data_IF_123893337199
#
_entry.id   IF_123893337199
#
_cell.length_a   1.000
_cell.length_b   1.000
_cell.length_c   1.000
_cell.angle_alpha   90.00
_cell.angle_beta   90.00
_cell.angle_gamma   90.00
#
_symmetry.space_group_name_H-M   'P 1'
#
loop_
_entity.id
_entity.type
_entity.pdbx_description
1 polymer ?
#
# COMPACT_ATOMS: atom_id res chain seq x y z
N UNK A 1 -16.58 -13.52 9.25
CA UNK A 1 -16.31 -12.76 8.69
C UNK A 1 -17.19 -11.87 8.23
N UNK A 2 -16.80 -10.91 7.13
CA UNK A 2 -17.40 -9.61 7.20
C UNK A 2 -19.01 -9.90 6.45
N UNK A 3 -19.02 -11.20 5.88
CA UNK A 3 -20.62 -11.52 5.42
C UNK A 3 -21.16 -11.78 6.39
N UNK A 4 -21.02 -12.37 7.29
CA UNK A 4 -21.76 -13.19 8.36
C UNK A 4 -21.67 -11.58 9.48
N UNK A 5 -20.91 -11.39 9.62
CA UNK A 5 -21.62 -9.69 10.22
C UNK A 5 -22.25 -8.88 9.70
N UNK A 6 -22.46 -8.66 8.47
CA UNK A 6 -23.50 -7.57 7.84
C UNK A 6 -24.88 -8.76 8.05
N UNK A 7 -24.73 -10.02 8.02
CA UNK A 7 -26.03 -10.71 8.11
C UNK A 7 -26.62 -10.86 9.76
N UNK A 8 -25.81 -10.61 10.33
CA UNK A 8 -26.13 -10.02 12.13
C UNK A 8 -26.70 -8.75 11.92
N UNK A 9 -26.73 -7.58 10.78
CA UNK A 9 -27.45 -6.61 10.70
C UNK A 9 -28.65 -6.36 10.16
N UNK A 10 -28.88 -8.04 9.20
CA UNK A 10 -30.11 -7.48 8.54
C UNK A 10 -31.15 -7.98 9.18
N UNK A 11 -32.04 -7.21 9.07
CA UNK A 11 -33.49 -6.72 9.99
C UNK A 11 -34.67 -5.96 9.22
N UNK A 12 -35.94 -6.07 9.64
CA UNK A 12 -36.92 -4.62 9.41
C UNK A 12 -36.93 -3.58 10.04
N UNK A 13 -36.36 -2.00 9.46
CA UNK A 13 -36.45 -1.19 10.01
C UNK A 13 -37.96 -1.30 10.31
N UNK A 14 -37.82 -1.37 11.90
CA UNK A 14 -39.56 -0.36 12.52
C UNK A 14 -39.40 0.85 12.51
N UNK A 15 -40.58 1.60 12.60
CA UNK A 15 -40.55 2.96 13.15
C UNK A 15 -39.81 3.11 14.03
N UNK A 16 -38.71 4.00 13.74
CA UNK A 16 -37.20 4.63 14.85
C UNK A 16 -36.32 3.63 15.23
N UNK A 17 -36.15 2.30 14.38
CA UNK A 17 -34.96 1.77 14.49
C UNK A 17 -34.40 1.46 13.20
N UNK A 18 -33.21 2.48 13.31
CA UNK A 18 -32.69 2.70 12.16
C UNK A 18 -31.08 1.55 12.18
N UNK A 19 -30.95 0.58 12.68
CA UNK A 19 -30.03 0.02 13.18
C UNK A 19 -29.39 -1.61 12.24
N UNK A 20 -30.89 -1.45 11.31
CA UNK A 20 -30.40 -2.47 10.35
C UNK A 20 -30.52 -2.19 8.75
N UNK A 21 -29.57 -3.09 8.24
CA UNK A 21 -29.64 -2.25 6.94
C UNK A 21 -30.95 -3.31 6.22
N UNK A 22 -31.36 -2.86 4.97
CA UNK A 22 -32.43 -3.51 3.83
C UNK A 22 -31.39 -4.61 3.36
N UNK A 23 -32.32 -5.57 2.76
CA UNK A 23 -31.22 -6.60 1.26
C UNK A 23 -30.37 -5.61 0.64
N UNK A 24 -31.09 -4.75 0.07
CA UNK A 24 -30.86 -3.84 -0.93
C UNK A 24 -29.36 -2.99 -0.95
N UNK A 25 -29.32 -2.86 0.96
CA UNK A 25 -28.09 -2.01 1.17
C UNK A 25 -26.67 -3.33 2.03
N UNK A 26 -27.37 -3.74 1.79
CA UNK A 26 -26.47 -5.22 2.10
C UNK A 26 -25.71 -5.67 0.91
N UNK A 27 -26.18 -5.81 -0.26
CA UNK A 27 -25.73 -6.51 -1.40
C UNK A 27 -25.19 -5.16 -1.94
N UNK A 28 -25.27 -4.03 -1.85
CA UNK A 28 -24.40 -2.94 -2.39
C UNK A 28 -23.08 -2.38 -0.90
N UNK A 29 -23.24 -2.83 -0.23
CA UNK A 29 -22.34 -2.80 0.95
C UNK A 29 -21.09 -4.29 0.61
N UNK A 30 -21.72 -5.19 0.40
CA UNK A 30 -20.78 -6.61 0.20
C UNK A 30 -20.03 -5.79 -1.70
N UNK A 31 -20.91 -5.45 -2.26
CA UNK A 31 -20.71 -5.39 -3.53
C UNK A 31 -19.15 -4.43 -3.67
N UNK A 32 -19.52 -3.42 -2.39
CA UNK A 32 -18.57 -1.95 -2.38
C UNK A 32 -17.01 -2.70 -1.62
N UNK A 33 -17.27 -3.14 -0.64
CA UNK A 33 -15.96 -3.76 0.33
C UNK A 33 -15.29 -4.54 -0.66
N UNK A 34 -15.92 -5.81 -1.44
CA UNK A 34 -15.35 -6.60 -2.31
C UNK A 34 -14.09 -5.95 -3.25
N UNK A 35 -15.14 -4.72 -4.30
CA UNK A 35 -14.69 -3.64 -5.17
C UNK A 35 -13.52 -3.14 -5.09
N UNK A 36 -13.88 -2.65 -3.93
CA UNK A 36 -13.24 -1.58 -3.48
C UNK A 36 -11.43 -1.98 -2.96
N UNK A 37 -11.75 -3.16 -2.08
CA UNK A 37 -10.29 -3.85 -1.35
C UNK A 37 -9.99 -4.69 -2.72
N UNK A 38 -10.44 -5.24 -3.53
CA UNK A 38 -9.51 -6.27 -4.68
C UNK A 38 -8.67 -5.15 -5.64
N UNK A 39 -9.52 -3.93 -6.22
CA UNK A 39 -8.61 -3.08 -6.66
C UNK A 39 -7.83 -2.50 -6.44
N UNK A 40 -7.45 -1.77 -5.45
CA UNK A 40 -6.27 -1.08 -3.89
C UNK A 40 -5.58 -2.36 -3.58
N UNK A 41 -5.96 -3.28 -3.14
CA UNK A 41 -4.94 -4.45 -2.97
C UNK A 41 -4.08 -5.00 -3.90
N UNK A 42 -4.92 -5.63 -5.39
CA UNK A 42 -4.07 -5.51 -6.38
C UNK A 42 -3.27 -4.82 -7.18
N UNK A 43 -3.18 -3.52 -7.23
CA UNK A 43 -2.49 -2.75 -7.74
C UNK A 43 -1.42 -2.69 -6.64
N UNK A 44 -1.85 -2.38 -5.24
CA UNK A 44 -0.69 -2.15 -4.58
C UNK A 44 0.40 -3.18 -4.38
N UNK A 45 -0.26 -4.46 -4.40
CA UNK A 45 0.77 -5.92 -4.74
C UNK A 45 1.68 -5.51 -6.03
N UNK A 46 1.00 -5.53 -7.06
CA UNK A 46 1.36 -5.28 -8.70
C UNK A 46 2.88 -4.72 -8.51
N UNK A 47 2.41 -2.91 -7.86
CA UNK A 47 3.76 -2.52 -7.60
C UNK A 47 4.89 -2.54 -6.91
N UNK A 48 4.45 -3.61 -5.71
CA UNK A 48 5.50 -3.55 -4.98
C UNK A 48 6.26 -5.10 -5.52
N UNK A 49 5.78 -6.16 -6.08
CA UNK A 49 6.39 -7.02 -7.12
C UNK A 49 7.08 -6.30 -8.27
N UNK A 50 6.97 -5.61 -9.36
CA UNK A 50 7.73 -4.63 -9.55
C UNK A 50 8.69 -3.86 -9.40
N UNK A 51 8.64 -3.57 -8.02
CA UNK A 51 9.49 -2.40 -7.55
C UNK A 51 10.55 -3.44 -7.35
N UNK A 52 10.87 -4.39 -6.84
CA UNK A 52 11.30 -5.57 -5.59
C UNK A 52 11.98 -5.99 -6.91
N UNK A 53 11.79 -6.26 -8.10
CA UNK A 53 12.31 -6.96 -9.43
C UNK A 53 12.87 -5.78 -9.83
N UNK A 54 12.85 -4.90 -10.30
CA UNK A 54 13.57 -3.75 -10.59
C UNK A 54 14.48 -2.89 -9.66
N UNK A 55 14.48 -3.28 -8.80
CA UNK A 55 15.70 -2.50 -7.29
C UNK A 55 16.01 -3.79 -6.75
N UNK A 56 16.62 -5.00 -6.88
CA UNK A 56 17.27 -6.37 -6.26
C UNK A 56 17.75 -5.74 -5.09
N UNK A 57 18.67 -4.80 -4.79
CA UNK A 57 19.40 -4.20 -3.63
C UNK A 57 18.15 -4.09 -2.31
N UNK A 58 17.22 -3.90 -2.79
CA UNK A 58 15.28 -4.19 -1.98
C UNK A 58 15.28 -5.36 -1.61
N UNK A 59 15.26 -6.23 -3.00
CA UNK A 59 14.30 -7.49 -2.60
C UNK A 59 15.67 -8.36 -1.71
N UNK A 60 16.98 -8.28 -2.26
CA UNK A 60 17.94 -8.58 -1.07
C UNK A 60 17.66 -8.06 0.31
N UNK A 61 17.55 -7.09 0.68
CA UNK A 61 17.12 -6.32 2.08
C UNK A 61 16.15 -6.70 2.95
N UNK A 62 15.36 -7.08 2.27
CA UNK A 62 13.71 -7.89 2.39
C UNK A 62 14.06 -9.67 2.61
N UNK A 63 15.24 -10.08 1.79
CA UNK A 63 15.42 -11.51 2.09
C UNK A 63 16.15 -12.00 2.99
N UNK A 64 17.09 -10.65 3.68
CA UNK A 64 17.75 -11.49 4.90
C UNK A 64 16.79 -11.10 5.91
N UNK A 65 15.55 -10.09 5.49
CA UNK A 65 14.32 -10.30 7.06
C UNK A 65 13.62 -11.64 7.15
N UNK A 66 13.47 -12.34 5.71
CA UNK A 66 12.99 -13.43 5.76
C UNK A 66 13.82 -14.77 6.64
N UNK A 67 15.10 -14.59 6.17
CA UNK A 67 15.95 -15.60 6.81
C UNK A 67 16.56 -15.52 7.97
N UNK A 68 16.03 -14.52 8.74
CA UNK A 68 16.43 -13.89 10.01
C UNK A 68 15.06 -14.80 10.67
N UNK A 69 13.87 -14.21 10.16
CA UNK A 69 12.65 -14.60 10.65
C UNK A 69 11.94 -16.26 10.49
N UNK A 70 12.79 -16.70 9.62
CA UNK A 70 12.28 -18.56 8.87
C UNK A 70 13.55 -19.21 9.42
N UNK A 71 14.59 -18.93 10.10
CA UNK A 71 15.52 -19.66 10.43
C UNK A 71 15.31 -20.52 12.25
N UNK A 72 13.70 -20.25 12.70
CA UNK A 72 13.46 -20.73 13.49
C UNK A 72 12.34 -22.17 13.07
N UNK A 73 11.39 -21.30 11.72
CA UNK A 73 10.42 -22.37 11.10
C UNK A 73 10.87 -23.38 10.65
N UNK A 74 10.40 -24.78 11.06
CA UNK A 74 10.57 -26.22 10.52
C UNK A 74 9.86 -26.30 9.65
N UNK A 75 10.04 -25.79 8.59
CA UNK A 75 9.83 -26.22 7.27
C UNK A 75 8.30 -26.60 6.47
N UNK A 76 7.48 -27.10 7.47
CA UNK A 76 6.04 -27.33 7.21
C UNK A 76 4.93 -26.50 7.72
N UNK A 77 4.79 -25.75 8.85
CA UNK A 77 4.16 -24.95 9.30
C UNK A 77 3.81 -23.62 8.75
N UNK A 78 2.77 -23.23 8.32
CA UNK A 78 2.76 -21.71 7.40
C UNK A 78 2.47 -20.62 8.46
N UNK A 79 3.02 -19.78 8.55
CA UNK A 79 2.56 -19.04 9.02
C UNK A 79 1.50 -18.38 9.77
N UNK A 80 1.97 -17.73 11.14
CA UNK A 80 0.70 -17.33 12.01
C UNK A 80 0.95 -15.76 11.94
N UNK A 81 0.00 -15.27 12.59
CA UNK A 81 -0.44 -13.95 12.24
C UNK A 81 0.94 -13.21 13.23
N UNK A 82 1.13 -13.44 14.52
CA UNK A 82 2.33 -13.26 15.34
C UNK A 82 3.76 -12.77 14.16
N UNK A 83 3.94 -13.46 13.44
CA UNK A 83 4.98 -13.53 12.24
C UNK A 83 5.40 -11.79 11.61
N UNK A 84 4.20 -11.17 11.60
CA UNK A 84 3.62 -9.55 10.59
C UNK A 84 4.28 -8.88 11.73
N UNK A 85 4.52 -8.83 13.11
CA UNK A 85 5.39 -7.99 13.85
C UNK A 85 6.78 -7.96 13.76
N UNK A 86 7.26 -8.96 12.98
CA UNK A 86 8.95 -9.13 12.50
C UNK A 86 9.10 -8.25 11.23
N UNK A 87 8.09 -8.04 10.35
CA UNK A 87 7.67 -7.92 8.79
C UNK A 87 8.16 -6.82 8.67
N UNK A 88 9.06 -6.02 9.19
CA UNK A 88 9.05 -4.76 9.19
C UNK A 88 10.05 -3.52 8.10
N UNK A 89 10.66 -4.86 7.48
CA UNK A 89 11.29 -4.66 5.58
C UNK A 89 10.39 -4.51 4.80
N UNK A 90 9.72 -5.62 5.38
CA UNK A 90 8.42 -6.15 3.61
C UNK A 90 7.14 -4.53 4.50
N UNK A 91 6.87 -4.70 5.54
CA UNK A 91 5.75 -3.09 5.69
C UNK A 91 6.66 -1.89 5.36
N UNK A 92 7.96 -1.39 5.48
CA UNK A 92 8.96 -0.81 4.80
C UNK A 92 8.67 -0.80 2.64
N UNK A 93 8.62 -1.80 2.11
CA UNK A 93 8.44 -2.14 1.07
C UNK A 93 6.63 -1.42 0.94
N UNK A 94 5.82 -2.12 1.43
CA UNK A 94 4.49 -1.91 1.40
C UNK A 94 4.25 -0.51 1.34
N UNK A 95 5.08 0.32 2.98
CA UNK A 95 4.24 1.46 3.00
C UNK A 95 4.95 2.65 1.88
N UNK A 96 6.61 2.23 1.32
CA UNK A 96 6.97 2.94 0.73
C UNK A 96 6.14 3.13 -0.66
N UNK A 97 5.94 1.92 -0.94
CA UNK A 97 5.12 1.72 -2.35
C UNK A 97 4.03 2.74 -2.28
N UNK A 98 3.03 2.62 -1.64
CA UNK A 98 1.88 3.26 -1.19
C UNK A 98 1.78 4.67 -1.50
N UNK A 99 2.92 5.16 -0.92
CA UNK A 99 3.54 6.65 -0.44
C UNK A 99 4.08 6.85 -2.36
N UNK A 100 4.68 6.38 -3.05
CA UNK A 100 4.52 7.22 -4.02
C UNK A 100 3.45 6.30 -5.36
N UNK A 101 3.02 5.06 -5.31
CA UNK A 101 2.07 4.59 -6.33
C UNK A 101 1.06 4.00 -5.77
N UNK A 102 0.87 5.23 -4.78
CA UNK A 102 -1.31 4.35 -3.91
C UNK A 102 -2.19 4.47 -4.94
N UNK A 103 -3.16 3.64 -4.98
CA UNK A 103 -3.83 3.41 -6.17
C UNK A 103 -4.89 4.94 -6.08
N UNK A 104 -4.87 5.66 -4.76
CA UNK A 104 -6.15 6.22 -4.78
C UNK A 104 -5.49 7.75 -4.41
N UNK A 105 -5.00 8.48 -5.85
CA UNK A 105 -3.87 9.62 -5.75
C UNK A 105 -4.93 10.99 -5.53
N UNK A 106 -6.46 11.13 -5.28
CA UNK A 106 -6.84 12.44 -5.07
C UNK A 106 -8.25 11.81 -4.16
N UNK A 107 -8.49 12.32 -3.52
CA UNK A 107 -9.42 12.12 -2.15
C UNK A 107 -9.98 13.61 -2.26
N UNK A 108 -11.60 13.45 -2.84
CA UNK A 108 -12.09 14.19 -2.94
C UNK A 108 -13.39 14.71 -1.99
N UNK A 109 -12.98 15.88 -1.51
CA UNK A 109 -14.40 16.66 -0.87
C UNK A 109 -15.21 17.67 -1.46
N UNK A 110 -16.58 18.04 -0.78
CA UNK A 110 -17.14 19.07 -1.21
C UNK A 110 -17.63 19.85 0.10
N UNK A 111 -17.56 21.34 -0.12
CA UNK A 111 -18.38 22.24 0.69
C UNK A 111 -19.79 21.80 0.98
N UNK A 112 -20.55 22.11 1.64
CA UNK A 112 -21.59 22.10 1.88
C UNK A 112 -22.34 23.48 0.83
N UNK A 113 -23.46 23.07 1.09
CA UNK A 113 -24.49 24.58 0.79
C UNK A 113 -23.78 25.85 1.07
N UNK A 114 -23.62 25.92 2.13
CA UNK A 114 -23.07 26.65 2.90
C UNK A 114 -21.22 27.16 2.86
N UNK A 115 -20.52 28.24 3.18
CA UNK A 115 -19.19 27.88 3.39
C UNK A 115 -18.83 27.46 4.12
N UNK A 116 -17.10 26.67 4.01
CA UNK A 116 -17.11 25.86 4.78
C UNK A 116 -15.42 26.85 5.65
N UNK A 117 -15.92 27.36 6.87
CA UNK A 117 -14.49 28.10 7.10
C UNK A 117 -13.11 26.75 7.70
N UNK A 118 -11.95 26.70 6.85
CA UNK A 118 -10.58 25.86 7.30
C UNK A 118 -10.11 26.58 8.42
N UNK A 119 -9.43 25.54 9.44
CA UNK A 119 -8.79 26.55 10.66
C UNK A 119 -7.59 26.28 10.35
N UNK A 120 -6.83 27.28 9.92
CA UNK A 120 -5.14 27.09 10.27
C UNK A 120 -5.19 28.59 10.71
N UNK A 121 -3.13 28.50 10.97
CA UNK A 121 -3.15 29.74 11.58
C UNK A 121 -3.58 30.85 11.28
N UNK A 122 -3.95 31.30 9.61
CA UNK A 122 -4.86 32.25 9.48
C UNK A 122 -5.99 31.59 8.93
N UNK A 123 -7.11 32.16 9.30
CA UNK A 123 -8.26 30.99 8.81
C UNK A 123 -8.88 31.70 7.94
N UNK A 124 -9.69 30.75 7.15
CA UNK A 124 -10.23 31.18 5.59
C UNK A 124 -11.50 30.68 5.37
N UNK A 125 -12.28 31.24 4.41
CA UNK A 125 -13.79 30.38 4.05
C UNK A 125 -13.32 29.65 2.77
N UNK A 126 -13.92 28.89 2.29
CA UNK A 126 -14.24 27.91 1.16
C UNK A 126 -15.16 28.21 0.66
N UNK A 127 -15.96 28.91 -0.30
CA UNK A 127 -17.43 29.02 -0.63
C UNK A 127 -17.93 27.55 -0.77
N UNK A 128 -19.76 27.85 0.03
CA UNK A 128 -20.33 26.73 -0.23
C UNK A 128 -20.52 25.89 -1.80
N UNK A 129 -20.45 24.75 -1.80
CA UNK A 129 -20.79 23.85 -3.21
C UNK A 129 -19.26 23.65 -4.00
N UNK A 130 -17.83 23.99 -3.32
CA UNK A 130 -16.65 24.00 -3.58
C UNK A 130 -16.36 22.41 -3.71
N UNK A 131 -15.72 21.86 -4.67
CA UNK A 131 -14.92 20.78 -4.97
C UNK A 131 -13.53 20.80 -4.69
N UNK A 132 -13.19 20.30 -3.55
CA UNK A 132 -11.54 20.24 -3.15
C UNK A 132 -11.28 18.58 -3.38
N UNK A 133 -9.60 18.59 -3.77
CA UNK A 133 -9.31 17.61 -4.42
C UNK A 133 -7.77 17.42 -3.51
N UNK A 134 -7.53 16.39 -2.45
CA UNK A 134 -6.66 16.15 -1.76
C UNK A 134 -5.25 15.77 -2.53
N UNK A 135 -4.22 16.13 -3.07
CA UNK A 135 -3.52 15.44 -3.82
C UNK A 135 -2.24 14.58 -3.10
N UNK A 136 -2.67 13.39 -2.92
CA UNK A 136 -1.81 13.21 -2.26
C UNK A 136 -0.28 12.52 -2.77
N UNK A 137 -0.62 11.93 -4.09
CA UNK A 137 0.82 11.88 -4.99
C UNK A 137 1.37 13.47 -4.25
N UNK A 138 1.18 14.62 -4.54
CA UNK A 138 2.14 16.13 -4.36
C UNK A 138 2.43 15.82 -2.95
N UNK A 139 1.80 15.53 -2.07
CA UNK A 139 2.27 15.52 -0.57
C UNK A 139 3.07 14.91 -0.25
N UNK A 140 2.70 13.47 -1.25
CA UNK A 140 4.05 12.12 -0.75
C UNK A 140 5.37 12.54 -1.15
N UNK A 141 5.24 13.61 -2.48
CA UNK A 141 6.69 13.96 -2.97
C UNK A 141 6.83 15.57 -2.86
N UNK A 142 6.42 15.72 -1.78
CA UNK A 142 6.99 17.34 -1.27
C UNK A 142 8.11 17.21 -0.53
N UNK A 143 9.42 17.78 -1.22
CA UNK A 143 11.17 17.40 -0.31
C UNK A 143 11.02 18.31 0.70
N UNK A 144 9.89 19.35 1.22
CA UNK A 144 10.10 20.14 2.38
C UNK A 144 10.02 18.81 3.35
N UNK A 145 8.37 17.94 3.36
CA UNK A 145 8.28 16.85 3.80
C UNK A 145 9.28 15.85 3.96
N UNK A 146 9.71 14.98 3.03
CA UNK A 146 10.19 13.80 2.57
C UNK A 146 11.48 13.90 2.04
N UNK A 147 12.36 15.15 1.93
CA UNK A 147 13.44 15.17 2.09
C UNK A 147 14.29 15.25 0.35
N UNK A 148 14.99 15.68 -0.14
CA UNK A 148 15.84 15.61 -1.13
C UNK A 148 15.73 14.83 -2.16
N UNK A 149 15.07 13.55 -1.56
CA UNK A 149 15.17 12.07 -2.14
C UNK A 149 13.58 11.64 -2.21
N UNK A 150 12.40 12.49 -2.11
CA UNK A 150 10.74 12.39 -2.26
C UNK A 150 11.16 11.87 -3.21
N UNK A 151 10.88 12.01 -4.53
CA UNK A 151 10.56 11.26 -5.68
C UNK A 151 11.24 10.05 -6.10
N UNK A 152 12.34 9.47 -4.63
CA UNK A 152 13.02 8.20 -4.93
C UNK A 152 12.13 6.95 -4.33
N UNK A 153 11.89 5.80 -4.71
CA UNK A 153 11.52 4.61 -4.14
C UNK A 153 12.57 4.17 -3.27
N UNK A 154 12.37 4.26 -1.78
CA UNK A 154 13.61 3.98 -0.76
C UNK A 154 12.87 3.12 0.51
N UNK A 155 12.26 1.99 0.47
CA UNK A 155 12.22 1.54 1.98
C UNK A 155 12.54 1.59 2.27
N UNK A 156 13.71 1.72 3.16
CA UNK A 156 14.85 1.66 4.29
C UNK A 156 14.32 3.22 5.19
N UNK A 157 13.94 4.71 4.38
CA UNK A 157 13.08 5.27 4.71
C UNK A 157 12.15 5.40 6.02
N UNK A 158 11.74 4.23 6.37
CA UNK A 158 10.85 3.24 6.79
C UNK A 158 11.18 2.65 8.31
N UNK A 159 12.84 1.90 8.01
CA UNK A 159 13.55 1.61 8.76
C UNK A 159 14.59 2.15 9.71
N UNK A 160 14.51 2.24 10.81
CA UNK A 160 16.24 3.13 11.20
C UNK A 160 16.72 2.06 11.89
N UNK A 161 18.74 1.97 11.74
CA UNK A 161 19.02 1.07 11.65
C UNK A 161 19.24 1.71 12.66
N UNK A 162 19.46 0.34 14.04
CA UNK A 162 20.55 0.66 15.21
C UNK A 162 22.01 1.47 14.75
N UNK A 163 22.28 2.31 15.42
CA UNK A 163 23.19 3.21 15.00
C UNK A 163 24.70 2.40 14.51
N UNK A 164 25.56 2.53 14.14
CA UNK A 164 26.74 2.37 13.77
C UNK A 164 27.50 1.85 14.77
N UNK A 165 27.75 0.77 15.44
CA UNK A 165 28.17 0.50 16.46
C UNK A 165 27.44 -0.61 17.19
N UNK A 166 26.29 -0.74 17.16
CA UNK A 166 25.24 -1.80 18.08
C UNK A 166 24.97 -2.37 16.51
N UNK A 167 24.95 -3.80 16.87
CA UNK A 167 23.68 -4.61 15.84
C UNK A 167 23.02 -4.94 16.70
N UNK A 168 21.77 -4.22 16.36
CA UNK A 168 20.64 -4.01 17.25
C UNK A 168 18.88 -4.60 16.11
N UNK A 169 18.53 -4.75 16.51
CA UNK A 169 17.33 -5.21 15.52
C UNK A 169 16.46 -4.51 14.85
N UNK A 170 16.15 -4.15 13.44
CA UNK A 170 15.59 -3.23 12.91
C UNK A 170 14.42 -2.34 13.47
N UNK A 171 14.30 -1.02 13.58
CA UNK A 171 13.04 -0.35 14.50
C UNK A 171 12.35 0.60 13.88
N UNK A 172 10.87 0.41 13.60
CA UNK A 172 10.11 1.10 12.20
C UNK A 172 9.87 2.46 12.83
N UNK A 173 10.14 3.12 11.72
CA UNK A 173 10.23 4.43 11.98
C UNK A 173 8.76 4.97 11.85
N UNK A 174 8.21 5.09 13.24
CA UNK A 174 6.61 5.36 13.63
C UNK A 174 6.58 6.91 12.86
N UNK A 175 7.79 8.15 13.08
CA UNK A 175 7.42 9.29 12.59
C UNK A 175 6.97 9.34 10.66
N UNK A 176 7.36 8.57 9.91
CA UNK A 176 7.16 8.48 8.62
C UNK A 176 5.63 8.07 8.01
N UNK A 177 4.96 7.54 9.10
CA UNK A 177 3.37 6.92 9.44
C UNK A 177 2.24 7.84 9.65
N UNK A 178 2.95 8.99 10.14
CA UNK A 178 2.30 10.21 10.48
C UNK A 178 2.19 10.93 9.24
N UNK A 179 3.05 11.01 8.15
CA UNK A 179 3.60 11.73 6.70
C UNK A 179 2.71 11.21 6.08
N UNK A 180 2.13 9.91 5.86
CA UNK A 180 1.69 8.89 4.77
C UNK A 180 0.20 9.33 5.17
N UNK A 181 -0.50 9.45 4.01
CA UNK A 181 -1.99 9.70 4.32
C UNK A 181 -2.67 8.70 2.62
N UNK A 182 -2.39 7.24 2.54
CA UNK A 182 -2.34 6.44 1.87
C UNK A 182 -3.97 5.90 2.39
N UNK A 183 -4.82 5.95 3.63
CA UNK A 183 -6.13 5.64 4.03
C UNK A 183 -6.55 6.77 4.11
N UNK A 184 -6.10 7.80 3.58
CA UNK A 184 -6.67 9.50 4.46
C UNK A 184 -6.71 9.26 5.44
N UNK A 185 -7.52 10.17 6.08
CA UNK A 185 -7.63 10.43 7.48
C UNK A 185 -8.99 11.07 7.96
N UNK A 186 -9.18 11.12 9.65
CA UNK A 186 -10.54 11.69 9.76
C UNK A 186 -11.88 10.64 9.82
N UNK A 187 -13.12 11.09 9.77
CA UNK A 187 -14.06 10.37 9.62
C UNK A 187 -13.89 9.62 8.87
N UNK A 188 -13.26 9.59 7.48
CA UNK A 188 -14.03 9.33 5.77
C UNK A 188 -12.32 8.00 6.09
N UNK A 189 -11.66 8.03 7.20
CA UNK A 189 -10.67 7.25 7.14
C UNK A 189 -10.89 5.67 6.21
N UNK A 190 -9.95 5.32 5.43
CA UNK A 190 -10.38 3.92 4.96
C UNK A 190 -10.35 2.66 6.28
N UNK A 191 -11.97 1.96 5.99
CA UNK A 191 -12.43 1.15 6.83
C UNK A 191 -11.56 -0.46 6.78
N UNK A 192 -10.78 -0.33 5.71
CA UNK A 192 -9.98 -1.40 4.88
C UNK A 192 -8.55 -1.22 5.42
N UNK A 193 -8.08 -0.46 6.40
CA UNK A 193 -6.57 -0.33 6.43
C UNK A 193 -6.40 -1.24 7.09
N UNK A 194 -6.43 -1.91 8.07
CA UNK A 194 -5.57 -2.96 8.57
C UNK A 194 -6.06 -3.95 8.01
N UNK A 195 -7.03 -4.46 7.13
CA UNK A 195 -7.61 -5.52 6.63
C UNK A 195 -6.10 -5.39 5.07
N UNK A 196 -6.16 -4.97 4.95
CA UNK A 196 -5.13 -4.50 3.24
C UNK A 196 -3.76 -4.51 3.62
N UNK A 197 -3.25 -4.03 4.87
CA UNK A 197 -2.24 -4.03 5.44
C UNK A 197 -1.39 -5.25 5.84
N UNK A 198 -2.61 -6.26 6.48
CA UNK A 198 -2.35 -7.94 6.77
C UNK A 198 -2.24 -8.68 5.66
N UNK A 199 -3.46 -8.41 4.37
CA UNK A 199 -3.41 -8.89 3.08
C UNK A 199 -1.91 -8.94 2.64
N UNK A 200 -1.60 -7.80 2.30
CA UNK A 200 -0.34 -7.04 1.56
C UNK A 200 0.97 -8.00 1.78
N UNK A 201 1.02 -8.02 3.00
CA UNK A 201 2.12 -8.21 3.66
C UNK A 201 1.86 -10.08 3.93
N UNK A 202 0.77 -10.60 4.10
CA UNK A 202 1.07 -12.32 3.97
C UNK A 202 1.34 -12.45 2.34
N UNK A 203 0.23 -12.19 1.77
CA UNK A 203 0.86 -12.35 -0.17
C UNK A 203 2.27 -11.78 -0.21
N UNK A 204 2.93 -10.81 -0.20
CA UNK A 204 4.43 -10.59 -0.10
C UNK A 204 5.55 -11.61 0.23
N UNK A 205 4.56 -11.77 1.66
CA UNK A 205 5.69 -12.82 2.51
C UNK A 205 5.80 -14.06 1.93
N UNK A 206 4.62 -14.91 1.48
CA UNK A 206 4.14 -15.78 0.76
C UNK A 206 5.72 -16.19 -0.27
N UNK A 207 4.96 -14.41 -1.18
CA UNK A 207 5.85 -15.08 -2.50
C UNK A 207 7.66 -14.91 -1.90
N UNK A 208 7.77 -13.90 -1.55
CA UNK A 208 9.37 -13.80 -1.16
C UNK A 208 10.32 -14.89 -0.17
N UNK A 209 9.03 -15.21 1.28
CA UNK A 209 9.83 -16.07 1.64
C UNK A 209 10.64 -17.72 0.84
N UNK A 210 10.47 -18.03 -0.30
CA UNK A 210 10.66 -19.09 -0.80
C UNK A 210 11.26 -18.37 -2.09
N UNK A 211 11.15 -17.40 -3.16
CA UNK A 211 11.44 -17.11 -4.49
C UNK A 211 11.95 -15.89 -4.51
N UNK A 212 12.85 -15.35 -5.23
CA UNK A 212 13.09 -14.03 -5.80
C UNK A 212 12.29 -14.01 -7.09
N UNK A 213 12.14 -12.42 -7.43
CA UNK A 213 11.66 -12.37 -8.70
C UNK A 213 12.87 -11.32 -9.55
N UNK A 214 12.70 -11.48 -10.65
CA UNK A 214 13.60 -10.91 -12.08
C UNK A 214 12.98 -10.15 -13.06
N UNK A 215 13.17 -9.12 -13.33
CA UNK A 215 12.65 -8.40 -15.02
C UNK A 215 13.46 -9.92 -15.93
N UNK A 216 12.81 -10.14 -16.68
CA UNK A 216 13.49 -11.05 -18.10
C UNK A 216 13.89 -9.88 -18.88
N UNK A 217 15.20 -9.86 -19.75
CA UNK A 217 15.52 -9.11 -20.54
C UNK A 217 15.15 -9.27 -22.16
N UNK A 218 14.29 -8.55 -22.51
CA UNK A 218 14.42 -8.56 -24.63
C UNK A 218 15.54 -8.99 -25.38
N UNK A 219 15.38 -9.63 -26.29
CA UNK A 219 16.30 -9.83 -27.15
C UNK A 219 17.36 -8.63 -27.44
N UNK A 220 18.47 -8.85 -26.77
CA UNK A 220 19.83 -8.04 -27.22
C UNK A 220 19.96 -6.66 -26.18
N UNK A 221 18.67 -6.81 -25.10
CA UNK A 221 18.59 -5.90 -23.85
C UNK A 221 19.57 -6.71 -23.01
N UNK A 222 20.56 -5.61 -22.49
CA UNK A 222 21.00 -5.99 -20.58
C UNK A 222 19.89 -6.03 -19.47
N UNK A 223 20.14 -6.72 -18.74
CA UNK A 223 19.57 -6.66 -17.34
C UNK A 223 19.26 -5.49 -16.88
N UNK A 224 20.37 -4.64 -16.44
CA UNK A 224 20.15 -3.09 -16.27
C UNK A 224 19.13 -2.45 -17.55
N UNK A 225 19.02 -2.23 -18.61
CA UNK A 225 18.38 -1.89 -19.42
C UNK A 225 16.62 -2.61 -19.06
N UNK A 226 16.81 -3.96 -19.02
CA UNK A 226 15.43 -4.45 -18.75
C UNK A 226 14.87 -3.54 -17.76
N UNK A 227 15.19 -3.82 -16.07
CA UNK A 227 15.27 -3.13 -15.46
C UNK A 227 14.76 -1.39 -15.64
N UNK A 228 15.54 -0.85 -16.44
CA UNK A 228 15.34 0.50 -16.51
C UNK A 228 14.17 0.81 -17.42
N UNK A 229 13.68 -0.13 -18.19
CA UNK A 229 11.94 -0.14 -19.21
C UNK A 229 11.55 -0.38 -18.17
N UNK A 230 11.37 -1.41 -18.02
CA UNK A 230 10.30 -1.90 -16.66
C UNK A 230 9.81 -0.39 -15.56
N UNK A 231 10.83 0.06 -15.08
CA UNK A 231 10.79 1.50 -14.26
C UNK A 231 9.86 2.39 -15.07
N UNK A 232 10.18 2.64 -15.98
CA UNK A 232 10.05 3.57 -16.91
C UNK A 232 8.42 3.55 -17.12
N UNK A 233 7.66 2.21 -17.91
CA UNK A 233 6.54 2.11 -17.16
C UNK A 233 5.92 2.07 -15.91
N UNK A 234 6.32 1.68 -14.85
CA UNK A 234 5.96 2.42 -13.71
C UNK A 234 5.89 3.70 -13.27
N UNK A 235 6.81 4.30 -13.84
CA UNK A 235 7.07 6.00 -13.87
C UNK A 235 5.78 6.73 -14.61
N UNK A 236 5.42 5.91 -16.35
CA UNK A 236 4.45 6.41 -17.08
C UNK A 236 3.01 5.94 -16.34
N UNK A 237 2.67 5.47 -14.99
CA UNK A 237 1.69 5.37 -14.35
C UNK A 237 0.58 5.89 -15.07
N UNK A 238 -1.19 5.52 -15.23
CA UNK A 238 -1.71 6.58 -15.37
C UNK A 238 -3.25 5.95 -14.77
N UNK A 239 -3.82 7.62 -14.43
CA UNK A 239 -5.13 7.22 -13.82
C UNK A 239 -6.39 6.82 -14.17
N UNK A 240 -6.59 6.12 -13.72
CA UNK A 240 -8.41 5.29 -14.05
C UNK A 240 -9.15 5.27 -12.97
N UNK A 241 -9.94 4.19 -12.79
CA UNK A 241 -10.43 4.36 -11.34
C UNK A 241 -9.50 4.45 -10.29
N UNK A 242 -8.42 3.50 -10.72
CA UNK A 242 -7.28 3.75 -9.65
C UNK A 242 -6.24 3.53 -10.60
N UNK A 243 -4.85 4.41 -9.79
CA UNK A 243 -3.64 4.17 -10.07
C UNK A 243 -2.95 2.91 -10.98
N UNK A 244 -2.37 2.40 -12.43
CA UNK A 244 -2.01 1.46 -12.71
C UNK A 244 -1.04 1.68 -13.56
N UNK A 245 -0.20 0.60 -13.85
CA UNK A 245 1.27 0.64 -14.66
C UNK A 245 0.25 0.31 -15.93
N UNK A 246 0.89 1.16 -16.86
CA UNK A 246 0.34 0.46 -18.29
C UNK A 246 0.82 -0.50 -19.11
N UNK A 247 -0.11 -1.29 -19.52
CA UNK A 247 0.16 -2.78 -20.01
C UNK A 247 1.01 -3.45 -19.39
N UNK A 248 0.79 -4.19 -18.24
CA UNK A 248 2.02 -4.32 -17.26
C UNK A 248 2.16 -5.51 -17.60
N UNK A 249 1.55 -6.71 -18.27
CA UNK A 249 1.77 -7.95 -18.65
C UNK A 249 2.97 -7.68 -20.08
N UNK A 250 3.30 -7.35 -20.76
CA UNK A 250 4.69 -6.49 -21.62
C UNK A 250 6.12 -6.72 -20.80
N UNK A 251 5.83 -6.81 -19.50
CA UNK A 251 6.83 -6.99 -18.77
C UNK A 251 7.31 -8.41 -18.32
N UNK A 252 8.14 -9.11 -18.28
CA UNK A 252 8.13 -10.49 -18.32
C UNK A 252 8.45 -10.22 -16.69
N UNK A 253 8.01 -11.19 -16.14
CA UNK A 253 8.75 -11.62 -14.68
C UNK A 253 9.44 -12.80 -14.77
N UNK A 254 10.56 -13.17 -14.17
CA UNK A 254 10.51 -14.18 -13.61
C UNK A 254 10.99 -15.05 -12.30
N UNK A 255 10.18 -15.58 -12.01
CA UNK A 255 10.35 -16.16 -10.72
C UNK A 255 11.31 -17.23 -10.18
N UNK A 256 12.22 -17.11 -9.32
CA UNK A 256 13.26 -18.54 -8.98
C UNK A 256 13.77 -18.60 -7.64
N UNK A 257 13.49 -19.76 -6.86
CA UNK A 257 13.60 -20.13 -5.67
C UNK A 257 14.62 -19.99 -4.86
N UNK A 258 14.58 -19.39 -3.69
CA UNK A 258 15.71 -19.21 -3.33
C UNK A 258 16.43 -19.92 -2.31
N UNK A 259 17.95 -20.25 -2.51
CA UNK A 259 18.96 -20.90 -2.18
C UNK A 259 19.23 -20.42 -0.63
N UNK A 260 19.12 -21.40 0.04
CA UNK A 260 19.33 -21.01 1.57
C UNK A 260 20.66 -21.74 2.23
#
# INVERSE_FOLDING_TARGET
>A
DLLSTLLRCEGRPGPGNRDYLSGDEMRGNVFLFLFAGHETTANTLLYAVYLLAIFPAWQAWVGQEMDSLLQGWAGNEEPGFEVLEGLKRLRAVMMETLRLYGPVVNVLRETREQDGMVKTETPFLIPGQTSIRVNSVALHMDPGTWGRDAAEWRPSRWVLASSIGHPGEDVYNAEMGRKLIAWSEGPRVCPGKRFSQIEILAVLLQLFRKHTVDIVPDPGETVEEARQRAYARVQQSTMSLTLHIPQPEKVCLRWERRER
#
